data_IF_904987367549
#
_entry.id   IF_904987367549
#
_cell.length_a   1.000
_cell.length_b   1.000
_cell.length_c   1.000
_cell.angle_alpha   90.00
_cell.angle_beta   90.00
_cell.angle_gamma   90.00
#
_symmetry.space_group_name_H-M   'P 1'
#
loop_
_entity.id
_entity.type
_entity.pdbx_description
1 polymer ?
#
# COMPACT_ATOMS: atom_id res chain seq x y z
N UNK A 1 -24.67 -55.24 -14.29
CA UNK A 1 -23.35 -54.84 -13.40
C UNK A 1 -22.56 -53.90 -14.20
N UNK A 2 -22.23 -54.39 -15.19
CA UNK A 2 -20.73 -53.67 -15.95
C UNK A 2 -21.51 -51.91 -16.26
N UNK A 3 -22.89 -52.21 -17.11
CA UNK A 3 -23.06 -50.50 -17.37
C UNK A 3 -23.16 -49.73 -16.33
N UNK A 4 -23.26 -49.65 -15.45
CA UNK A 4 -23.27 -48.69 -14.09
C UNK A 4 -22.09 -48.07 -13.84
N UNK A 5 -21.30 -48.77 -13.70
CA UNK A 5 -19.76 -48.82 -13.22
C UNK A 5 -18.84 -48.04 -14.30
N UNK A 6 -19.14 -48.72 -15.27
CA UNK A 6 -18.48 -47.57 -16.84
C UNK A 6 -19.83 -46.15 -16.60
N UNK A 7 -20.67 -45.89 -16.10
CA UNK A 7 -21.41 -44.77 -16.68
C UNK A 7 -20.37 -43.45 -15.42
N UNK A 8 -20.22 -44.41 -13.86
CA UNK A 8 -19.80 -43.95 -12.93
C UNK A 8 -18.37 -43.55 -12.78
N UNK A 9 -17.49 -44.09 -13.77
CA UNK A 9 -16.50 -44.08 -14.09
C UNK A 9 -16.22 -42.83 -15.32
N UNK A 10 -17.02 -42.95 -15.95
CA UNK A 10 -17.11 -41.73 -17.08
C UNK A 10 -17.21 -40.33 -16.55
N UNK A 11 -18.70 -39.96 -15.62
CA UNK A 11 -18.76 -39.42 -14.93
C UNK A 11 -17.86 -39.21 -13.74
N UNK A 12 -16.25 -40.08 -13.08
CA UNK A 12 -15.63 -39.45 -12.68
C UNK A 12 -14.50 -38.64 -13.53
N UNK A 13 -13.83 -39.42 -14.78
CA UNK A 13 -13.27 -38.44 -15.92
C UNK A 13 -13.74 -37.38 -16.11
N UNK A 14 -14.93 -36.98 -16.42
CA UNK A 14 -15.32 -35.63 -16.56
C UNK A 14 -15.52 -34.60 -15.63
N UNK A 15 -15.32 -35.04 -14.23
CA UNK A 15 -15.71 -34.23 -13.10
C UNK A 15 -14.06 -33.76 -12.83
N UNK A 16 -13.00 -35.01 -12.70
CA UNK A 16 -11.44 -34.43 -13.45
C UNK A 16 -11.18 -33.72 -14.07
N UNK A 17 -11.07 -34.02 -15.35
CA UNK A 17 -11.39 -33.03 -16.54
C UNK A 17 -11.45 -31.63 -16.05
N UNK A 18 -13.18 -31.08 -15.46
CA UNK A 18 -13.46 -30.05 -15.27
C UNK A 18 -12.97 -29.46 -14.49
N UNK A 19 -12.67 -30.35 -13.36
CA UNK A 19 -11.42 -29.45 -11.93
C UNK A 19 -10.61 -29.06 -12.52
N UNK A 20 -9.66 -29.82 -13.62
CA UNK A 20 -8.44 -29.46 -14.21
C UNK A 20 -8.81 -28.43 -14.97
N UNK A 21 -9.51 -28.18 -15.82
CA UNK A 21 -10.06 -27.08 -16.63
C UNK A 21 -10.38 -25.72 -15.84
N UNK A 22 -11.00 -25.67 -14.98
CA UNK A 22 -11.20 -24.67 -14.04
C UNK A 22 -10.17 -24.00 -12.78
N UNK A 23 -9.26 -25.22 -12.64
CA UNK A 23 -8.36 -24.89 -11.85
C UNK A 23 -6.79 -24.35 -12.86
N UNK A 24 -7.00 -24.40 -13.92
CA UNK A 24 -5.90 -23.99 -15.18
C UNK A 24 -6.49 -22.06 -15.47
N UNK A 25 -7.84 -22.32 -15.79
CA UNK A 25 -8.99 -21.83 -15.95
C UNK A 25 -8.47 -20.75 -15.51
N UNK A 26 -8.75 -20.77 -14.12
CA UNK A 26 -8.73 -19.67 -12.54
C UNK A 26 -7.08 -18.94 -12.48
N UNK A 27 -6.29 -20.30 -12.75
CA UNK A 27 -4.49 -19.70 -12.65
C UNK A 27 -4.59 -18.50 -14.45
N UNK A 28 -4.68 -19.50 -15.09
CA UNK A 28 -4.77 -18.51 -16.65
C UNK A 28 -5.72 -16.92 -15.97
N UNK A 29 -6.33 -16.63 -15.50
CA UNK A 29 -7.05 -15.69 -14.99
C UNK A 29 -6.83 -15.13 -14.46
N UNK A 30 -6.30 -15.24 -13.48
CA UNK A 30 -5.61 -14.77 -12.41
C UNK A 30 -4.36 -13.96 -13.11
N UNK A 31 -3.45 -15.25 -14.25
CA UNK A 31 -2.10 -14.27 -14.88
C UNK A 31 -2.49 -13.27 -15.80
N UNK A 32 -3.88 -13.77 -16.74
CA UNK A 32 -4.03 -12.81 -17.51
C UNK A 32 -4.71 -11.50 -17.13
N UNK A 33 -4.88 -11.46 -15.95
CA UNK A 33 -5.34 -10.29 -14.96
C UNK A 33 -3.91 -9.75 -14.12
N UNK A 34 -2.94 -10.67 -14.14
CA UNK A 34 -2.19 -9.93 -13.27
C UNK A 34 -1.63 -8.48 -13.37
N UNK A 35 -1.47 -8.54 -15.13
CA UNK A 35 -1.00 -6.76 -15.25
C UNK A 35 -2.30 -5.34 -15.60
N UNK A 36 -3.42 -6.15 -14.93
CA UNK A 36 -4.88 -5.37 -14.61
C UNK A 36 -5.05 -5.69 -13.14
N UNK A 37 -4.69 -6.24 -11.95
CA UNK A 37 -4.93 -6.71 -11.00
C UNK A 37 -4.11 -5.91 -9.89
N UNK A 38 -3.14 -5.92 -9.74
CA UNK A 38 -2.12 -5.48 -8.83
C UNK A 38 -1.86 -3.79 -9.41
N UNK A 39 -2.04 -3.62 -8.52
CA UNK A 39 -1.59 -1.85 -8.26
C UNK A 39 -2.30 -1.15 -9.01
N UNK A 40 -2.73 0.32 -8.80
CA UNK A 40 -2.67 1.37 -10.14
C UNK A 40 -1.31 1.46 -10.50
N UNK A 41 -1.42 1.94 -11.78
CA UNK A 41 -0.16 2.07 -12.54
C UNK A 41 0.74 3.27 -12.39
N UNK A 42 2.29 3.24 -12.47
CA UNK A 42 2.91 4.35 -12.23
C UNK A 42 2.39 5.33 -13.38
N UNK A 43 2.24 6.90 -12.92
CA UNK A 43 1.98 7.65 -13.58
C UNK A 43 1.90 8.31 -14.68
N UNK A 44 3.24 7.67 -15.15
CA UNK A 44 4.03 7.95 -16.41
C UNK A 44 4.81 9.32 -16.12
N UNK A 45 4.66 10.59 -15.38
CA UNK A 45 5.25 12.19 -15.02
C UNK A 45 6.95 11.66 -15.28
N UNK A 46 7.02 12.64 -16.06
CA UNK A 46 8.94 12.69 -16.17
C UNK A 46 8.99 13.02 -14.88
N UNK A 47 8.49 14.13 -13.62
CA UNK A 47 8.67 14.22 -12.55
C UNK A 47 7.72 14.05 -11.47
N UNK A 48 8.27 13.91 -10.61
CA UNK A 48 7.42 13.95 -9.32
C UNK A 48 7.80 14.58 -8.41
N UNK A 49 6.69 14.21 -7.06
CA UNK A 49 7.19 14.45 -5.58
C UNK A 49 8.16 13.63 -4.87
N UNK A 50 9.68 13.51 -4.69
CA UNK A 50 10.19 12.73 -4.04
C UNK A 50 9.95 12.72 -2.92
N UNK A 51 10.14 13.88 -2.05
CA UNK A 51 10.70 14.08 -0.60
C UNK A 51 9.75 15.29 -0.26
N UNK A 52 8.94 15.43 1.10
CA UNK A 52 8.71 16.65 1.78
C UNK A 52 8.73 16.75 3.01
N UNK A 53 9.51 17.44 3.30
CA UNK A 53 9.38 18.15 4.80
C UNK A 53 9.08 19.44 5.00
N UNK A 54 7.58 19.02 5.83
CA UNK A 54 6.75 20.07 6.17
C UNK A 54 6.84 20.69 7.70
N UNK A 55 8.32 20.80 7.92
CA UNK A 55 8.84 20.62 9.32
C UNK A 55 7.52 21.26 10.43
N UNK A 56 7.60 20.69 11.42
CA UNK A 56 6.20 21.21 12.39
C UNK A 56 7.27 20.76 13.81
N UNK A 57 7.38 22.21 14.50
CA UNK A 57 7.87 22.93 15.58
C UNK A 57 6.82 23.44 16.61
N UNK A 58 5.53 22.76 16.51
CA UNK A 58 4.57 23.12 17.25
C UNK A 58 4.94 22.60 18.84
N UNK A 59 5.07 23.45 20.04
CA UNK A 59 4.52 22.92 21.46
C UNK A 59 3.43 22.53 21.72
N UNK A 60 3.32 21.41 22.03
CA UNK A 60 2.37 19.80 22.51
C UNK A 60 1.18 20.65 23.51
N UNK A 61 0.24 21.09 22.67
CA UNK A 61 -0.80 21.85 23.72
C UNK A 61 -1.60 21.29 24.76
N UNK A 62 -1.76 20.05 24.51
CA UNK A 62 -2.35 18.93 25.18
C UNK A 62 -1.48 18.63 26.63
N UNK A 63 -0.45 19.21 26.92
CA UNK A 63 0.40 19.28 27.84
C UNK A 63 1.42 20.21 28.39
N UNK A 64 -0.07 21.16 28.98
CA UNK A 64 0.44 22.62 29.37
C UNK A 64 1.29 22.39 31.13
N UNK A 65 2.49 21.75 30.59
CA UNK A 65 3.18 21.38 31.96
C UNK A 65 4.60 20.81 31.84
N UNK A 66 4.57 20.06 30.68
CA UNK A 66 5.76 19.33 30.03
C UNK A 66 6.95 20.40 30.25
N UNK A 67 8.29 20.37 30.71
CA UNK A 67 9.71 21.01 30.18
C UNK A 67 9.74 20.87 28.59
N UNK A 68 10.44 22.13 28.07
CA UNK A 68 10.71 22.50 26.46
C UNK A 68 11.28 20.94 25.91
N UNK A 69 10.82 20.55 25.32
CA UNK A 69 11.54 19.54 24.25
C UNK A 69 13.35 19.79 24.29
N UNK A 70 13.75 19.19 24.58
CA UNK A 70 14.88 20.03 25.08
C UNK A 70 16.09 20.35 23.82
N UNK A 71 16.48 21.68 24.16
CA UNK A 71 16.90 22.41 22.65
C UNK A 71 17.45 21.35 21.55
N UNK A 72 17.72 20.20 21.53
CA UNK A 72 18.35 19.52 20.65
C UNK A 72 17.52 18.91 20.14
N UNK A 73 16.10 18.28 20.70
CA UNK A 73 14.66 18.20 19.92
C UNK A 73 13.98 18.67 18.94
N UNK A 74 14.25 20.36 19.12
CA UNK A 74 13.47 21.74 19.25
C UNK A 74 14.18 22.42 19.42
N UNK A 75 15.33 22.63 18.34
CA UNK A 75 15.78 24.04 18.39
C UNK A 75 15.52 25.52 18.15
N UNK A 76 13.93 25.16 17.34
CA UNK A 76 13.28 25.89 16.61
C UNK A 76 12.73 26.95 17.54
N UNK A 77 13.21 28.52 18.07
CA UNK A 77 12.41 29.38 19.02
C UNK A 77 11.85 29.68 17.60
N UNK A 78 11.20 29.98 16.26
CA UNK A 78 11.05 30.89 15.92
C UNK A 78 9.52 30.26 14.46
N UNK A 79 8.99 30.52 13.89
CA UNK A 79 8.03 30.05 13.25
C UNK A 79 8.67 28.36 12.49
N UNK A 80 7.59 27.41 12.33
CA UNK A 80 8.43 26.02 11.53
C UNK A 80 8.57 26.93 9.76
N UNK A 81 8.04 27.45 9.33
CA UNK A 81 7.90 27.73 7.54
C UNK A 81 9.66 28.23 7.33
N UNK A 82 10.43 28.83 7.48
CA UNK A 82 11.75 28.65 7.21
C UNK A 82 12.29 27.16 7.08
N UNK A 83 12.30 26.48 7.57
CA UNK A 83 12.58 25.00 7.19
C UNK A 83 11.86 24.12 6.89
N UNK A 84 10.81 24.74 6.09
CA UNK A 84 9.95 23.57 5.26
C UNK A 84 10.90 23.55 3.56
N UNK A 85 10.48 22.37 3.34
CA UNK A 85 11.00 22.54 1.73
C UNK A 85 10.38 21.34 1.53
N UNK A 86 10.20 20.54 -0.22
CA UNK A 86 10.12 19.31 -0.73
C UNK A 86 11.15 19.48 -1.68
N UNK A 87 11.33 18.20 -2.34
CA UNK A 87 12.40 17.44 -3.70
C UNK A 87 11.34 17.09 -4.69
N UNK A 88 12.04 17.42 -5.74
CA UNK A 88 11.39 17.25 -7.19
C UNK A 88 12.57 16.09 -7.66
N UNK A 89 11.71 15.28 -8.61
CA UNK A 89 12.98 14.31 -8.74
C UNK A 89 12.35 13.97 -9.95
N UNK A 90 13.69 14.09 -11.24
CA UNK A 90 13.23 13.96 -13.09
C UNK A 90 13.75 12.71 -12.63
N UNK A 91 12.66 11.45 -13.40
CA UNK A 91 12.38 10.09 -13.22
C UNK A 91 12.96 9.64 -14.32
N UNK A 92 13.12 10.59 -15.39
CA UNK A 92 13.84 10.17 -16.71
C UNK A 92 15.65 10.38 -17.40
N UNK A 93 15.93 9.38 -18.37
CA UNK A 93 17.54 9.84 -18.60
C UNK A 93 17.22 10.96 -18.92
N UNK A 94 16.62 11.66 -19.60
CA UNK A 94 16.44 13.31 -20.20
C UNK A 94 16.89 14.61 -19.89
N UNK A 95 17.16 15.54 -19.06
CA UNK A 95 16.89 16.52 -19.04
C UNK A 95 15.46 16.78 -18.97
N UNK A 96 14.48 17.27 -18.02
CA UNK A 96 13.35 17.91 -18.03
C UNK A 96 13.84 19.68 -17.46
N UNK A 97 13.21 20.32 -18.21
CA UNK A 97 12.58 21.83 -18.06
C UNK A 97 11.37 22.40 -17.76
N UNK A 98 11.44 22.76 -16.51
CA UNK A 98 10.33 23.02 -15.60
C UNK A 98 9.16 24.29 -15.64
N UNK A 99 10.14 25.03 -17.06
CA UNK A 99 9.26 26.02 -17.12
C UNK A 99 7.83 26.43 -17.23
N UNK A 100 7.06 27.43 -16.83
CA UNK A 100 5.57 27.43 -16.35
C UNK A 100 5.34 26.37 -15.78
N UNK A 101 6.18 25.10 -15.14
CA UNK A 101 5.45 24.38 -13.94
C UNK A 101 4.53 25.10 -12.69
N UNK A 102 3.87 24.77 -11.81
CA UNK A 102 3.48 24.73 -10.80
C UNK A 102 3.38 24.52 -9.42
N UNK A 103 3.68 25.07 -8.66
CA UNK A 103 2.87 24.40 -7.15
C UNK A 103 2.05 24.81 -5.99
N UNK A 104 1.13 24.04 -6.12
CA UNK A 104 -0.37 24.56 -5.19
C UNK A 104 -0.05 23.97 -3.86
N UNK A 105 0.38 24.92 -2.35
CA UNK A 105 0.30 24.32 -1.42
C UNK A 105 -1.16 24.75 -0.55
N UNK A 106 -1.57 25.74 -0.88
CA UNK A 106 -2.94 26.25 -0.82
C UNK A 106 -3.86 26.52 -1.69
N UNK A 107 -5.05 26.05 -1.78
CA UNK A 107 -5.85 25.43 -2.53
C UNK A 107 -6.50 26.75 -3.51
N UNK A 108 -6.27 26.66 -4.33
CA UNK A 108 -6.45 27.97 -5.43
C UNK A 108 -5.93 28.53 -5.68
N UNK A 109 -4.59 28.50 -5.16
CA UNK A 109 -3.10 29.31 -5.46
C UNK A 109 -2.00 28.56 -5.72
N UNK A 110 -2.05 28.25 -7.09
CA UNK A 110 -0.72 27.95 -7.22
C UNK A 110 0.53 28.79 -7.55
N UNK A 111 1.68 28.71 -7.36
CA UNK A 111 3.10 29.23 -7.56
C UNK A 111 3.74 28.87 -8.09
N UNK A 112 4.11 29.65 -9.14
CA UNK A 112 5.22 29.25 -10.24
C UNK A 112 6.45 29.15 -9.80
N UNK A 113 7.06 28.16 -10.23
CA UNK A 113 8.10 27.51 -9.80
C UNK A 113 9.56 28.56 -10.90
N UNK A 114 10.49 28.57 -10.61
CA UNK A 114 11.44 29.14 -11.37
C UNK A 114 11.88 28.46 -12.20
N UNK A 115 12.17 29.01 -13.52
CA UNK A 115 12.89 28.61 -14.43
C UNK A 115 13.90 27.50 -13.64
N UNK A 116 13.61 25.91 -14.01
CA UNK A 116 14.24 24.96 -13.28
C UNK A 116 14.85 23.90 -14.40
N UNK A 117 16.11 23.53 -14.53
CA UNK A 117 16.47 22.38 -15.67
C UNK A 117 16.95 21.36 -14.68
N UNK A 118 15.82 20.31 -14.74
CA UNK A 118 16.64 19.19 -14.06
C UNK A 118 17.41 17.83 -14.91
N UNK A 119 18.74 17.62 -14.22
CA UNK A 119 19.15 16.71 -14.83
C UNK A 119 18.65 14.92 -14.94
N UNK A 120 19.25 14.39 -15.81
CA UNK A 120 18.37 13.15 -15.75
C UNK A 120 18.62 12.49 -14.19
N UNK A 121 18.01 12.01 -13.91
CA UNK A 121 17.64 11.24 -12.38
C UNK A 121 18.23 11.85 -11.36
N UNK A 122 17.83 13.45 -11.72
CA UNK A 122 18.66 14.42 -10.63
C UNK A 122 17.32 15.28 -10.00
N UNK A 123 17.71 15.42 -9.08
CA UNK A 123 16.84 16.33 -7.71
C UNK A 123 17.08 17.91 -8.12
N UNK A 124 15.94 18.52 -7.52
CA UNK A 124 16.23 20.08 -6.99
C UNK A 124 15.06 20.07 -5.91
N UNK A 125 15.44 20.93 -4.62
CA UNK A 125 15.00 20.99 -3.35
C UNK A 125 14.56 22.04 -3.69
N UNK A 126 13.24 22.48 -3.50
CA UNK A 126 12.33 24.01 -3.33
C UNK A 126 12.62 24.03 -1.97
N UNK A 127 12.87 24.85 -1.59
CA UNK A 127 12.94 25.49 0.10
C UNK A 127 12.50 26.96 0.32
N UNK A 128 11.61 26.66 1.52
CA UNK A 128 11.31 28.01 2.14
C UNK A 128 12.50 29.20 2.67
N UNK A 129 13.57 28.80 2.96
CA UNK A 129 15.00 29.63 2.91
C UNK A 129 16.41 28.54 2.37
N UNK A 130 16.94 29.45 1.77
CA UNK A 130 18.06 28.92 1.71
C UNK A 130 19.48 28.89 2.77
N UNK A 131 18.90 30.14 3.84
CA UNK A 131 19.49 30.03 4.75
C UNK A 131 19.61 29.08 5.86
N UNK A 132 18.08 28.50 6.43
CA UNK A 132 18.52 27.71 7.00
C UNK A 132 17.86 26.36 6.75
N UNK A 133 17.98 26.15 5.27
CA UNK A 133 18.13 24.63 4.67
C UNK A 133 19.32 24.47 4.59
N UNK A 134 20.89 25.25 4.21
CA UNK A 134 21.54 25.02 4.50
C UNK A 134 22.20 25.01 5.20
N UNK A 135 21.75 25.81 6.26
CA UNK A 135 22.24 25.46 8.65
C UNK A 135 21.97 23.77 8.62
N UNK A 136 20.66 23.14 7.88
CA UNK A 136 20.63 21.76 8.44
C UNK A 136 21.48 20.96 7.56
N UNK A 137 21.40 21.44 5.91
CA UNK A 137 22.01 20.18 5.24
C UNK A 137 23.21 21.28 4.56
N UNK A 138 24.43 21.48 5.42
CA UNK A 138 25.74 22.07 5.08
C UNK A 138 26.08 21.35 3.48
N UNK A 139 25.69 20.38 3.54
CA UNK A 139 26.69 19.18 2.26
C UNK A 139 26.03 19.05 1.39
N UNK A 140 24.82 19.46 0.93
CA UNK A 140 23.35 19.39 0.19
C UNK A 140 24.27 19.57 -1.52
N UNK A 141 24.47 18.70 -2.41
CA UNK A 141 25.69 18.84 -3.46
C UNK A 141 24.41 18.79 -4.83
N UNK A 142 22.99 19.63 -4.60
CA UNK A 142 21.79 19.81 -5.49
C UNK A 142 21.49 20.74 -5.44
N UNK A 143 20.42 21.19 -6.77
CA UNK A 143 19.95 22.02 -7.03
C UNK A 143 19.03 22.85 -5.73
N UNK A 144 19.07 24.16 -5.05
CA UNK A 144 18.34 24.82 -4.25
C UNK A 144 17.07 25.44 -5.23
N UNK A 145 16.16 26.11 -5.09
CA UNK A 145 15.31 26.43 -5.73
C UNK A 145 14.73 27.08 -4.73
N UNK A 146 13.97 28.02 -4.21
CA UNK A 146 13.23 29.50 -4.03
C UNK A 146 12.20 30.11 -4.76
N UNK A 147 11.03 30.02 -4.02
CA UNK A 147 9.87 30.31 -4.34
C UNK A 147 9.86 31.85 -4.09
N UNK A 148 9.00 33.21 -4.90
CA UNK A 148 8.84 34.47 -4.77
C UNK A 148 8.60 34.71 -3.20
N UNK A 149 7.37 33.50 -3.47
CA UNK A 149 6.39 33.64 -2.08
C UNK A 149 6.32 32.22 -1.38
N UNK A 150 6.95 32.30 -0.20
CA UNK A 150 6.40 30.28 0.50
C UNK A 150 5.01 30.58 1.42
N UNK A 151 4.15 30.28 0.59
CA UNK A 151 2.46 29.86 1.44
C UNK A 151 2.49 29.67 3.02
N UNK A 152 3.89 28.10 3.04
CA UNK A 152 3.86 27.17 3.87
C UNK A 152 3.10 26.14 2.94
N UNK A 153 3.44 24.65 3.97
CA UNK A 153 3.21 23.63 3.58
C UNK A 153 1.62 23.25 5.06
N UNK A 154 1.95 23.99 5.79
CA UNK A 154 0.98 24.13 6.98
C UNK A 154 -0.33 23.80 6.27
N UNK A 155 -1.21 23.84 5.32
CA UNK A 155 -2.52 23.18 4.94
C UNK A 155 -2.00 21.77 4.72
N UNK A 156 -1.52 20.90 4.77
CA UNK A 156 -1.00 19.91 4.37
C UNK A 156 -1.29 18.83 3.11
N UNK A 157 -0.91 19.66 2.13
CA UNK A 157 -1.11 18.75 1.06
C UNK A 157 0.46 19.62 -0.28
N UNK A 158 0.85 19.45 -1.05
CA UNK A 158 1.47 19.63 -1.80
C UNK A 158 1.20 19.00 -3.54
N UNK A 159 0.76 19.53 -4.63
CA UNK A 159 0.39 19.07 -5.61
C UNK A 159 1.01 20.18 -6.64
N UNK A 160 1.68 19.29 -7.97
CA UNK A 160 2.88 19.89 -9.07
C UNK A 160 1.65 19.62 -9.89
N UNK A 161 1.88 20.82 -10.63
CA UNK A 161 1.38 21.23 -11.94
C UNK A 161 2.56 21.38 -13.26
N UNK A 162 1.83 20.81 -14.54
CA UNK A 162 3.11 20.93 -15.22
C UNK A 162 2.49 22.53 -15.99
N UNK A 163 3.61 22.92 -17.32
CA UNK A 163 3.17 24.05 -18.14
C UNK A 163 1.45 24.70 -18.45
N UNK A 164 1.08 23.76 -18.60
CA UNK A 164 -0.44 23.25 -18.93
C UNK A 164 -1.37 23.72 -17.81
N UNK A 165 -1.34 23.76 -16.49
CA UNK A 165 -2.03 23.59 -15.44
C UNK A 165 -2.41 22.29 -14.76
N UNK A 166 -2.11 21.37 -15.51
CA UNK A 166 -2.76 19.90 -15.76
C UNK A 166 -1.83 19.33 -14.12
N UNK A 167 -2.33 18.23 -13.05
CA UNK A 167 -1.67 18.13 -11.86
C UNK A 167 -1.47 16.67 -12.57
N UNK A 168 0.24 17.00 -12.68
CA UNK A 168 1.26 15.93 -12.83
C UNK A 168 1.78 14.96 -11.28
N UNK A 169 1.66 15.20 -10.32
CA UNK A 169 1.48 14.46 -9.07
C UNK A 169 1.25 15.56 -7.75
N UNK A 170 0.32 14.63 -6.63
CA UNK A 170 0.18 15.68 -5.16
C UNK A 170 0.59 14.47 -4.50
N UNK A 171 0.41 14.79 -3.13
CA UNK A 171 0.72 14.23 -1.66
C UNK A 171 0.10 14.66 -0.46
N UNK A 172 -0.52 14.67 -0.24
CA UNK A 172 -1.02 14.73 1.54
C UNK A 172 -0.65 13.82 2.56
N UNK A 173 -0.88 14.88 3.82
CA UNK A 173 -0.24 13.93 4.93
C UNK A 173 -1.06 14.12 5.88
N UNK A 174 -1.93 14.82 5.67
CA UNK A 174 -3.12 15.44 6.88
C UNK A 174 -4.52 15.21 5.89
N UNK A 175 -5.89 15.04 6.57
CA UNK A 175 -7.18 14.69 5.41
C UNK A 175 -7.27 16.37 5.26
N UNK A 176 -7.72 16.90 4.08
CA UNK A 176 -7.60 18.25 3.67
C UNK A 176 -9.11 17.97 3.10
N UNK A 177 -10.02 18.84 3.87
CA UNK A 177 -11.37 19.07 3.96
C UNK A 177 -12.06 20.22 2.75
N UNK A 178 -10.83 20.72 2.00
CA UNK A 178 -11.36 21.27 0.75
C UNK A 178 -9.94 21.57 -0.32
N UNK A 179 -9.88 20.34 -0.35
CA UNK A 179 -8.72 19.72 -1.60
C UNK A 179 -9.12 20.77 -2.65
N UNK A 180 -8.41 21.09 -4.12
CA UNK A 180 -8.35 21.69 -5.18
C UNK A 180 -9.22 21.10 -6.15
N UNK A 181 -10.02 20.80 -6.74
CA UNK A 181 -11.17 20.63 -7.42
C UNK A 181 -10.99 19.17 -8.55
N UNK A 182 -9.82 19.25 -9.26
CA UNK A 182 -9.36 18.39 -10.09
C UNK A 182 -7.90 17.18 -9.57
N UNK A 183 -8.18 17.60 -7.88
CA UNK A 183 -6.93 17.13 -7.37
C UNK A 183 -7.44 15.77 -6.47
N UNK A 184 -6.83 14.92 -6.69
CA UNK A 184 -7.17 13.62 -6.18
C UNK A 184 -6.33 13.46 -4.67
N UNK A 185 -6.61 13.80 -3.57
CA UNK A 185 -5.77 14.21 -2.46
C UNK A 185 -6.32 12.67 -1.48
N UNK A 186 -5.63 11.94 -1.06
CA UNK A 186 -5.99 11.12 -0.39
C UNK A 186 -6.68 11.09 1.38
N UNK A 187 -7.90 10.51 1.82
CA UNK A 187 -8.37 10.55 2.89
C UNK A 187 -7.73 9.94 3.82
N UNK A 188 -7.16 9.16 3.70
CA UNK A 188 -6.23 8.44 4.55
C UNK A 188 -4.80 8.43 4.28
N UNK A 189 -4.19 9.99 4.09
CA UNK A 189 -2.84 10.38 3.87
C UNK A 189 -2.02 9.18 3.94
N UNK A 190 -0.57 9.20 3.61
CA UNK A 190 0.89 8.46 3.49
C UNK A 190 1.05 8.28 4.84
N UNK A 191 0.54 9.04 6.11
CA UNK A 191 0.69 8.73 7.45
C UNK A 191 0.02 8.15 8.35
N UNK A 192 -0.94 7.62 8.03
CA UNK A 192 -2.12 7.25 8.59
C UNK A 192 -2.15 5.94 9.05
N UNK A 193 -1.16 5.35 8.70
CA UNK A 193 -1.07 3.43 9.26
C UNK A 193 0.20 3.37 10.34
N UNK A 194 -0.24 2.98 11.13
CA UNK A 194 0.55 2.30 12.79
C UNK A 194 1.64 3.09 12.96
N UNK A 195 0.89 4.14 13.47
CA UNK A 195 1.45 5.34 14.17
C UNK A 195 1.60 6.52 14.88
N UNK A 196 0.06 6.08 15.71
CA UNK A 196 -0.54 7.38 16.13
C UNK A 196 0.07 8.56 17.02
N UNK A 197 1.38 7.87 17.78
CA UNK A 197 2.23 8.81 18.30
C UNK A 197 3.14 10.01 17.74
N UNK A 198 2.92 9.70 16.91
CA UNK A 198 3.60 11.06 15.89
C UNK A 198 3.45 12.13 15.49
N UNK A 199 1.52 12.10 15.60
CA UNK A 199 0.78 12.80 16.03
C UNK A 199 1.08 13.68 17.06
N UNK A 200 0.79 14.97 16.74
CA UNK A 200 0.54 15.55 18.00
C UNK A 200 -1.31 15.54 18.50
N UNK A 201 -1.93 16.48 19.36
CA UNK A 201 -2.94 15.91 19.65
C UNK A 201 -3.81 16.75 18.61
N UNK A 202 -3.46 17.07 17.92
CA UNK A 202 -4.24 17.92 16.60
C UNK A 202 -4.07 17.58 15.14
N UNK A 203 -3.41 15.88 15.13
CA UNK A 203 -2.30 15.19 13.89
C UNK A 203 -2.30 15.67 13.04
N UNK A 204 -1.19 16.82 13.77
CA UNK A 204 0.14 17.14 12.90
C UNK A 204 1.50 16.41 13.27
N UNK A 205 2.21 16.68 12.09
CA UNK A 205 3.53 15.79 12.31
C UNK A 205 4.17 16.58 13.22
N UNK A 206 5.34 15.70 14.16
CA UNK A 206 6.21 15.60 15.05
C UNK A 206 7.32 15.98 13.91
N UNK A 207 8.24 17.05 14.74
CA UNK A 207 9.37 17.79 14.02
C UNK A 207 10.87 17.25 13.18
N UNK A 208 10.66 15.80 12.99
CA UNK A 208 12.10 14.81 12.97
C UNK A 208 11.78 14.18 11.54
N UNK A 209 10.46 14.17 11.38
CA UNK A 209 10.66 13.44 9.62
C UNK A 209 10.02 13.79 8.38
N UNK A 210 10.43 13.36 7.47
CA UNK A 210 9.99 13.56 5.53
C UNK A 210 9.16 12.69 5.61
N UNK A 211 8.50 13.03 4.07
CA UNK A 211 7.68 11.86 3.74
C UNK A 211 8.75 11.87 2.47
N UNK A 212 9.04 10.59 2.54
CA UNK A 212 10.02 9.94 0.84
C UNK A 212 9.24 9.11 0.55
N UNK A 213 9.24 9.76 -1.06
CA UNK A 213 8.81 7.93 -2.16
C UNK A 213 9.83 7.31 -2.05
N UNK A 214 9.39 5.71 -1.77
CA UNK A 214 10.07 4.91 -1.48
C UNK A 214 9.21 3.94 -2.70
N UNK A 215 9.85 3.11 -3.36
CA UNK A 215 10.68 3.38 -3.62
C UNK A 215 10.75 4.93 -4.91
N UNK A 216 12.47 5.41 -4.74
CA UNK A 216 12.17 6.65 -5.51
C UNK A 216 11.71 6.46 -6.97
N UNK A 217 11.07 7.69 -7.20
CA UNK A 217 10.07 7.92 -8.57
C UNK A 217 9.13 7.46 -9.00
N UNK A 218 9.13 6.03 -8.06
CA UNK A 218 7.51 5.37 -8.22
C UNK A 218 6.09 6.02 -8.24
N UNK A 219 5.48 6.51 -8.58
CA UNK A 219 4.31 6.99 -7.92
C UNK A 219 3.09 6.59 -8.79
N UNK A 220 2.33 5.47 -8.00
CA UNK A 220 1.23 5.00 -8.33
C UNK A 220 -0.27 5.71 -7.85
N UNK A 221 0.01 6.83 -7.87
CA UNK A 221 -0.83 7.84 -7.35
C UNK A 221 -1.38 7.07 -5.76
N UNK A 222 -0.49 6.38 -5.22
CA UNK A 222 -1.20 5.65 -3.10
C UNK A 222 -0.59 6.07 -2.31
N UNK A 223 -0.86 6.55 -1.33
CA UNK A 223 -0.34 6.93 0.09
C UNK A 223 1.25 5.92 0.38
N UNK A 224 0.99 4.58 -0.11
CA UNK A 224 2.02 3.64 0.38
C UNK A 224 3.10 3.84 -0.51
N UNK A 225 3.19 5.13 -1.62
CA UNK A 225 4.26 5.10 -2.16
C UNK A 225 4.99 6.18 -1.30
N UNK A 226 4.61 6.44 -0.39
CA UNK A 226 5.76 7.59 0.17
C UNK A 226 6.01 6.74 1.91
N UNK A 227 7.06 6.33 2.37
CA UNK A 227 7.21 6.29 3.59
C UNK A 227 7.62 7.78 4.72
N UNK A 228 7.53 7.26 6.03
CA UNK A 228 8.04 8.55 7.03
C UNK A 228 9.61 8.04 6.53
N UNK A 229 10.88 9.07 6.57
CA UNK A 229 11.85 8.85 6.68
C UNK A 229 12.85 9.68 7.87
N UNK A 230 12.97 9.51 9.52
CA UNK A 230 13.42 9.84 10.15
C UNK A 230 14.51 10.89 10.22
N UNK A 231 14.94 10.75 9.03
CA UNK A 231 16.23 11.39 8.64
C UNK A 231 16.04 11.66 7.20
N UNK A 232 15.56 13.00 7.66
CA UNK A 232 14.84 13.84 6.13
C UNK A 232 16.52 13.80 5.52
N UNK A 233 16.42 13.69 3.97
CA UNK A 233 18.14 13.11 3.18
C UNK A 233 18.09 13.79 1.82
N UNK A 234 17.85 15.27 1.71
CA UNK A 234 17.31 15.78 0.55
C UNK A 234 18.57 15.31 -0.48
N UNK A 235 18.12 14.99 -1.30
CA UNK A 235 19.23 14.88 -2.73
C UNK A 235 19.84 13.20 -2.63
N UNK A 236 19.52 12.73 -1.88
CA UNK A 236 19.92 11.50 -1.88
C UNK A 236 18.68 10.24 -2.11
N UNK A 237 19.73 8.99 -3.33
CA UNK A 237 18.64 8.45 -3.83
C UNK A 237 19.06 7.33 -2.53
N UNK A 238 17.37 6.65 -1.65
CA UNK A 238 17.71 5.61 -1.18
C UNK A 238 16.86 4.61 -2.09
N UNK A 239 18.06 3.73 -2.84
CA UNK A 239 17.37 2.76 -3.36
C UNK A 239 16.83 2.11 -2.31
N UNK A 240 15.94 1.10 -3.17
CA UNK A 240 15.28 -0.16 -2.19
C UNK A 240 16.35 -0.71 -1.94
N UNK A 241 16.44 -1.14 -0.45
CA UNK A 241 17.45 -3.06 -0.36
C UNK A 241 17.49 -4.02 -1.31
N UNK A 242 16.36 -3.80 -2.22
CA UNK A 242 16.07 -4.25 -3.15
C UNK A 242 16.30 -3.97 -4.33
N UNK A 243 16.91 -4.51 -5.33
CA UNK A 243 16.98 -4.21 -7.04
C UNK A 243 15.31 -4.05 -7.48
N UNK A 244 15.09 -2.98 -8.72
CA UNK A 244 13.76 -2.75 -8.95
C UNK A 244 13.05 -4.27 -9.54
N UNK A 245 13.52 -5.39 -10.28
CA UNK A 245 13.17 -6.72 -10.06
C UNK A 245 12.89 -7.52 -8.83
N UNK A 246 14.08 -7.46 -8.09
CA UNK A 246 13.50 -7.84 -6.65
C UNK A 246 12.32 -6.93 -5.70
N UNK A 247 12.10 -6.16 -6.12
CA UNK A 247 11.12 -5.30 -5.31
C UNK A 247 9.53 -5.88 -5.87
N UNK A 248 9.55 -5.95 -7.62
CA UNK A 248 8.81 -6.87 -7.83
C UNK A 248 8.51 -7.75 -7.65
N UNK A 249 9.13 -8.62 -7.46
CA UNK A 249 9.59 -10.47 -6.85
C UNK A 249 8.80 -10.27 -5.75
N UNK A 250 9.65 -9.22 -4.80
CA UNK A 250 9.21 -9.55 -3.11
C UNK A 250 8.01 -8.90 -2.56
N UNK A 251 6.97 -7.61 -3.86
CA UNK A 251 5.98 -7.31 -3.34
C UNK A 251 4.67 -7.83 -4.22
N UNK A 252 5.06 -7.42 -5.51
CA UNK A 252 3.73 -7.55 -5.99
C UNK A 252 3.82 -9.31 -6.13
N UNK A 253 4.94 -10.34 -6.81
CA UNK A 253 4.62 -11.48 -6.52
C UNK A 253 4.37 -12.20 -5.52
N UNK A 254 4.85 -11.66 -4.61
CA UNK A 254 4.02 -12.48 -3.30
C UNK A 254 2.89 -12.39 -3.02
N UNK A 255 2.28 -10.92 -3.03
CA UNK A 255 1.35 -10.80 -3.27
C UNK A 255 0.32 -11.72 -3.95
N UNK A 256 0.92 -12.03 -5.11
CA UNK A 256 0.08 -12.41 -6.49
C UNK A 256 0.24 -14.02 -5.44
N UNK A 257 1.10 -14.83 -5.46
CA UNK A 257 1.43 -16.08 -5.17
C UNK A 257 0.13 -16.04 -3.49
N UNK A 258 0.58 -15.58 -2.27
CA UNK A 258 -0.25 -15.81 -1.48
C UNK A 258 -1.96 -15.63 -1.79
N UNK A 259 -2.33 -14.62 -2.69
CA UNK A 259 -4.02 -14.63 -3.06
C UNK A 259 -3.90 -16.29 -3.83
N UNK A 260 -2.99 -16.49 -4.89
CA UNK A 260 -3.26 -18.12 -5.57
C UNK A 260 -3.00 -18.87 -4.46
N UNK A 261 -2.23 -19.14 -3.62
CA UNK A 261 -2.16 -20.23 -2.64
C UNK A 261 -3.45 -20.23 -2.02
N UNK A 262 -3.71 -19.42 -1.42
CA UNK A 262 -5.39 -19.10 -0.29
C UNK A 262 -6.48 -19.43 -1.14
N UNK A 263 -6.45 -19.31 -2.89
CA UNK A 263 -7.69 -20.05 -3.57
C UNK A 263 -7.27 -21.23 -3.71
N UNK A 264 -6.05 -21.98 -3.47
CA UNK A 264 -5.96 -23.39 -4.54
C UNK A 264 -5.95 -23.82 -2.92
N UNK A 265 -5.90 -23.73 -1.59
CA UNK A 265 -5.37 -24.05 -0.54
C UNK A 265 -7.30 -24.17 -0.46
N UNK A 266 -8.21 -23.49 -0.65
CA UNK A 266 -9.86 -23.40 -0.47
C UNK A 266 -9.83 -24.40 -1.24
N UNK A 267 -9.47 -24.54 -2.24
CA UNK A 267 -10.07 -25.47 -3.43
C UNK A 267 -9.68 -27.18 -2.82
N UNK A 268 -8.81 -26.87 -1.94
CA UNK A 268 -8.12 -28.66 -1.58
C UNK A 268 -8.83 -28.47 -0.74
N UNK A 269 -9.69 -27.86 0.24
CA UNK A 269 -10.77 -28.25 1.08
C UNK A 269 -11.90 -28.58 0.72
N UNK A 270 -12.27 -28.38 -0.73
CA UNK A 270 -13.15 -28.93 -1.51
C UNK A 270 -13.47 -30.11 -2.17
N UNK A 271 -12.31 -30.27 -2.35
CA UNK A 271 -11.85 -31.53 -2.73
C UNK A 271 -12.00 -32.80 -1.10
N UNK A 272 -11.61 -32.56 -0.26
CA UNK A 272 -12.21 -33.35 1.19
C UNK A 272 -13.57 -33.16 1.07
N UNK A 273 -14.28 -32.26 1.09
CA UNK A 273 -15.60 -32.46 1.51
C UNK A 273 -16.33 -33.20 0.62
N UNK A 274 -15.75 -33.28 -0.79
CA UNK A 274 -16.28 -34.29 -1.79
C UNK A 274 -16.26 -35.64 -1.80
N UNK A 275 -14.89 -35.45 -1.05
CA UNK A 275 -14.53 -37.18 -0.34
C UNK A 275 -15.32 -37.42 0.68
N UNK A 276 -15.56 -36.79 1.35
CA UNK A 276 -16.92 -36.71 2.83
C UNK A 276 -17.96 -36.79 2.30
N UNK A 277 -18.65 -36.38 1.46
CA UNK A 277 -19.88 -36.96 0.95
C UNK A 277 -20.21 -38.16 0.09
N UNK A 278 -18.69 -38.71 -0.71
CA UNK A 278 -18.52 -40.13 -1.43
C UNK A 278 -18.60 -40.96 -0.19
N UNK A 279 -17.87 -40.75 0.91
CA UNK A 279 -17.78 -41.79 2.13
C UNK A 279 -18.93 -42.23 2.94
N UNK A 280 -20.20 -40.66 2.88
CA UNK A 280 -21.07 -40.88 3.31
C UNK A 280 -22.19 -41.74 2.72
N UNK A 281 -21.88 -41.27 1.35
CA UNK A 281 -22.58 -42.68 -0.30
C UNK A 281 -22.74 -43.91 0.53
N UNK A 282 -21.56 -44.37 0.24
CA UNK A 282 -21.31 -45.62 0.70
C UNK A 282 -21.39 -46.60 1.68
N UNK A 283 -21.26 -45.46 2.82
CA UNK A 283 -21.20 -46.02 4.00
C UNK A 283 -22.61 -45.79 4.89
N UNK A 284 -23.64 -45.24 3.65
CA UNK A 284 -25.00 -44.29 4.79
C UNK A 284 -24.78 -43.93 6.52
N UNK A 285 -23.59 -43.59 6.37
CA UNK A 285 -23.52 -42.67 7.63
C UNK A 285 -23.35 -41.53 7.35
N UNK A 286 -23.53 -40.69 8.13
CA UNK A 286 -23.74 -39.09 8.04
C UNK A 286 -22.25 -38.26 8.30
N UNK A 287 -21.61 -37.97 7.00
CA UNK A 287 -20.00 -37.27 7.43
C UNK A 287 -19.99 -36.05 7.43
N UNK A 288 -21.15 -34.84 7.78
CA UNK A 288 -21.04 -33.67 7.63
C UNK A 288 -20.65 -32.58 6.85
N UNK A 289 -20.39 -33.77 5.58
CA UNK A 289 -19.61 -33.16 4.34
C UNK A 289 -20.37 -31.44 3.98
N UNK A 290 -21.16 -31.23 4.16
CA UNK A 290 -21.74 -29.89 4.07
C UNK A 290 -20.95 -29.00 4.98
N UNK A 291 -20.93 -28.75 5.97
CA UNK A 291 -20.24 -28.41 7.24
C UNK A 291 -18.54 -28.26 6.51
N UNK A 292 -18.28 -29.33 6.18
CA UNK A 292 -16.81 -29.35 5.65
C UNK A 292 -16.63 -28.51 4.41
N UNK A 293 -17.64 -28.31 3.52
CA UNK A 293 -17.39 -27.85 2.11
C UNK A 293 -17.28 -25.88 2.70
N UNK A 294 -18.01 -25.69 3.66
CA UNK A 294 -18.35 -24.12 4.09
C UNK A 294 -17.58 -23.76 5.69
N UNK A 295 -16.96 -24.61 6.10
CA UNK A 295 -15.48 -24.65 6.74
C UNK A 295 -14.39 -23.36 6.77
N UNK A 296 -14.09 -23.88 5.03
CA UNK A 296 -12.97 -22.82 5.14
C UNK A 296 -13.18 -21.64 3.98
N UNK A 297 -14.58 -21.17 4.12
CA UNK A 297 -14.99 -19.82 3.82
C UNK A 297 -14.10 -18.74 3.92
N UNK A 298 -13.77 -18.59 5.25
CA UNK A 298 -12.55 -18.03 6.05
C UNK A 298 -11.75 -17.63 5.27
N UNK A 299 -10.81 -18.16 4.21
CA UNK A 299 -9.33 -18.29 3.26
C UNK A 299 -10.21 -17.54 2.49
N UNK A 300 -11.14 -17.64 1.76
CA UNK A 300 -11.63 -16.47 0.29
C UNK A 300 -12.04 -15.42 0.93
N UNK A 301 -12.32 -15.15 2.18
CA UNK A 301 -12.84 -13.79 2.90
C UNK A 301 -11.63 -13.31 3.24
N UNK A 302 -10.49 -14.18 3.68
CA UNK A 302 -9.38 -12.94 3.82
C UNK A 302 -8.36 -12.57 2.61
N UNK A 303 -8.83 -13.46 1.50
CA UNK A 303 -8.03 -13.17 0.12
C UNK A 303 -8.61 -12.04 -0.58
N UNK A 304 -10.04 -12.18 -0.18
CA UNK A 304 -10.77 -10.94 -0.98
C UNK A 304 -10.41 -9.38 -0.30
N UNK A 305 -10.48 -9.84 0.66
CA UNK A 305 -10.00 -8.60 1.67
C UNK A 305 -8.93 -8.00 1.65
N UNK A 306 -7.82 -9.17 1.49
CA UNK A 306 -6.16 -8.79 1.02
C UNK A 306 -6.21 -8.08 -0.31
N UNK A 307 -7.07 -8.77 -1.31
CA UNK A 307 -6.76 -8.38 -2.73
C UNK A 307 -7.39 -6.66 -2.77
N UNK A 308 -8.24 -6.69 -1.87
CA UNK A 308 -9.14 -5.43 -1.90
C UNK A 308 -8.22 -3.78 -1.48
N UNK A 309 -7.48 -4.52 -0.42
CA UNK A 309 -6.26 -3.81 0.10
C UNK A 309 -4.89 -3.38 -0.59
N UNK A 310 -4.54 -4.33 -0.62
CA UNK A 310 -3.23 -4.36 -1.74
C UNK A 310 -3.76 -3.32 -2.91
N UNK A 311 -4.93 -3.40 -4.06
CA UNK A 311 -5.15 -3.22 -5.19
C UNK A 311 -5.92 -1.32 -4.58
N UNK A 312 -6.48 -0.72 -3.42
CA UNK A 312 -6.69 0.17 -3.04
C UNK A 312 -5.51 1.43 -2.63
N UNK A 313 -5.10 0.49 -1.40
CA UNK A 313 -4.14 0.91 -0.88
C UNK A 313 -2.80 0.68 -0.80
N UNK A 314 -2.26 -0.49 -1.17
CA UNK A 314 -1.00 -1.02 -1.55
C UNK A 314 -0.89 -1.43 -0.02
N UNK A 315 -1.83 -1.97 0.87
CA UNK A 315 -1.96 -2.72 2.13
C UNK A 315 -3.27 -2.81 2.70
N UNK A 316 -3.08 -3.67 3.38
CA UNK A 316 -4.21 -3.89 4.69
C UNK A 316 -4.33 -2.76 5.59
N UNK A 317 -5.50 -2.25 6.02
CA UNK A 317 -5.86 -1.54 7.15
C UNK A 317 -5.70 -2.64 8.41
N UNK A 318 -5.55 -2.00 9.74
CA UNK A 318 -5.50 -2.23 11.05
C UNK A 318 -6.51 -3.12 11.00
N UNK A 319 -7.79 -2.38 10.69
CA UNK A 319 -9.12 -3.00 11.00
C UNK A 319 -8.97 -4.23 9.83
N UNK A 320 -9.07 -4.35 9.04
CA UNK A 320 -9.14 -5.38 7.88
C UNK A 320 -7.96 -6.56 8.10
N UNK A 321 -7.40 -6.17 8.67
CA UNK A 321 -6.14 -7.37 9.12
C UNK A 321 -6.58 -7.69 10.28
N UNK A 322 -7.08 -7.26 11.30
CA UNK A 322 -8.38 -7.87 12.82
C UNK A 322 -8.68 -8.69 12.32
N UNK A 323 -10.05 -8.44 11.43
CA UNK A 323 -11.28 -9.04 11.21
C UNK A 323 -10.91 -9.76 10.31
N UNK A 324 -10.16 -10.01 9.19
CA UNK A 324 -9.53 -11.19 8.33
C UNK A 324 -9.07 -12.21 9.08
N UNK A 325 -7.93 -11.87 10.00
CA UNK A 325 -7.65 -12.83 11.30
C UNK A 325 -8.59 -13.53 12.00
N UNK A 326 -9.42 -12.77 12.74
CA UNK A 326 -10.34 -13.40 13.40
C UNK A 326 -11.77 -14.81 12.51
N UNK A 327 -11.68 -14.07 11.18
CA UNK A 327 -12.59 -14.84 10.04
C UNK A 327 -11.77 -15.73 10.31
N UNK A 328 -10.45 -15.89 9.48
CA UNK A 328 -9.77 -16.95 9.41
C UNK A 328 -9.52 -18.58 10.21
N UNK A 329 -9.61 -17.44 11.56
CA UNK A 329 -8.69 -18.68 12.92
C UNK A 329 -9.86 -19.12 13.23
N UNK A 330 -11.23 -18.61 13.08
CA UNK A 330 -12.82 -19.33 13.19
C UNK A 330 -13.01 -20.61 12.65
N UNK A 331 -12.90 -20.20 11.15
CA UNK A 331 -12.41 -20.82 9.77
C UNK A 331 -11.76 -21.81 10.10
N UNK A 332 -10.32 -21.88 10.52
CA UNK A 332 -9.64 -23.03 11.03
C UNK A 332 -9.80 -23.84 11.77
N UNK A 333 -10.44 -22.67 13.08
CA UNK A 333 -11.05 -24.49 14.12
C UNK A 333 -12.04 -25.21 13.35
N UNK A 334 -13.09 -24.74 12.65
CA UNK A 334 -14.06 -25.27 12.59
C UNK A 334 -13.54 -26.40 11.30
N UNK A 335 -12.49 -26.09 10.84
CA UNK A 335 -11.88 -27.14 9.58
C UNK A 335 -11.16 -28.07 10.40
N UNK A 336 -10.68 -27.83 11.77
CA UNK A 336 -9.89 -29.10 12.53
C UNK A 336 -10.86 -29.41 13.17
N UNK A 337 -11.76 -29.03 13.93
CA UNK A 337 -13.12 -29.65 14.60
C UNK A 337 -14.00 -30.89 13.79
N UNK A 338 -14.19 -30.36 12.10
CA UNK A 338 -15.04 -31.21 11.62
C UNK A 338 -13.74 -31.82 10.76
N UNK A 339 -12.95 -31.79 10.87
CA UNK A 339 -12.12 -33.22 10.51
C UNK A 339 -11.77 -34.34 11.81
N UNK A 340 -11.58 -33.82 12.78
CA UNK A 340 -12.09 -34.50 14.23
C UNK A 340 -12.86 -35.22 14.03
N UNK A 341 -14.04 -34.81 13.83
CA UNK A 341 -15.34 -35.59 14.00
C UNK A 341 -15.32 -36.68 13.20
N UNK A 342 -14.89 -36.54 12.10
CA UNK A 342 -14.86 -36.96 10.63
C UNK A 342 -14.03 -38.18 10.68
N UNK A 343 -12.85 -37.82 11.24
CA UNK A 343 -11.76 -39.09 11.74
C UNK A 343 -12.23 -40.18 12.73
N UNK A 344 -13.28 -39.69 13.99
CA UNK A 344 -13.26 -40.36 14.67
C UNK A 344 -14.88 -41.42 14.31
N UNK A 345 -15.58 -40.71 13.49
CA UNK A 345 -16.54 -41.13 12.94
C UNK A 345 -16.11 -42.74 11.88
N UNK A 346 -15.06 -42.30 11.29
CA UNK A 346 -13.98 -42.92 10.17
C UNK A 346 -13.83 -44.32 11.18
N UNK A 347 -12.94 -43.98 11.95
CA UNK A 347 -12.34 -45.45 13.17
C UNK A 347 -13.58 -46.00 13.42
N UNK A 348 -14.10 -45.78 14.16
CA UNK A 348 -15.78 -46.39 14.58
C UNK A 348 -15.94 -47.60 13.71
N UNK A 349 -15.83 -47.04 12.72
CA UNK A 349 -16.34 -47.81 11.47
C UNK A 349 -15.43 -48.51 11.01
N UNK A 350 -14.24 -48.63 10.86
CA UNK A 350 -13.40 -49.51 10.34
C UNK A 350 -13.09 -50.16 11.30
N UNK A 351 -13.14 -49.97 13.08
CA UNK A 351 -12.67 -50.58 14.22
C UNK A 351 -13.52 -51.85 14.59
N UNK A 352 -15.15 -51.61 14.23
CA UNK A 352 -16.40 -52.61 14.37
C UNK A 352 -17.21 -51.67 15.47
#
# INVERSE_FOLDING_TARGET
>A
MNTVLKFLQRQRFVLEALAIILISGAVGFLVFFTDRLVGPADSGAPVVINEVYPAFCQRNPAFPGEPQAPKWLCPMPEAPEPYQWFELYNRTGKWQVLEGWSVEMVAGSPQALPRLVLPPYGYAVVAASEEHFLAENPDFPGMIVFLPHWPGLGQGFLVLRNAQGEVVDAVNWKKVETPPAEVKLWDTPALGMGAPWILDAQKNIQADHSLERRPVGIDRNLPADFIRQPFPSPGTVHEPSATWPAYLLLTDWTNVASVAAGVLLWIAFIYVALIARRFEALTQQRTLWQAMLFAPSGILFYVVVQSIGFRTRGSMTVDEQWWSFVVLFISALLCAALVFLFRQRARKILEG
#
